data_IF_821422014402
#
_entry.id   IF_821422014402
#
_cell.length_a   1.000
_cell.length_b   1.000
_cell.length_c   1.000
_cell.angle_alpha   90.00
_cell.angle_beta   90.00
_cell.angle_gamma   90.00
#
_symmetry.space_group_name_H-M   'P 1'
#
loop_
_entity.id
_entity.type
_entity.pdbx_description
1 polymer ?
#
# COMPACT_ATOMS: atom_id res chain seq x y z
N UNK A 1 6.14 -12.23 -18.70
CA UNK A 1 6.72 -10.99 -19.58
C UNK A 1 7.13 -10.11 -18.14
N UNK A 2 8.05 -9.41 -18.65
CA UNK A 2 8.51 -8.10 -17.57
C UNK A 2 7.76 -6.93 -17.30
N UNK A 3 6.72 -6.36 -16.82
CA UNK A 3 6.10 -5.07 -16.99
C UNK A 3 7.60 -3.77 -17.27
N UNK A 4 7.09 -2.67 -17.85
CA UNK A 4 7.82 -1.71 -17.40
C UNK A 4 7.58 -1.32 -15.89
N UNK A 5 8.49 -0.26 -15.77
CA UNK A 5 8.79 0.20 -14.66
C UNK A 5 7.88 1.40 -13.82
N UNK A 6 7.06 1.82 -14.86
CA UNK A 6 5.90 2.81 -14.89
C UNK A 6 4.65 2.28 -14.09
N UNK A 7 4.87 0.57 -14.67
CA UNK A 7 3.22 -0.24 -14.10
C UNK A 7 3.78 -0.93 -13.26
N UNK A 8 5.04 -1.43 -12.74
CA UNK A 8 5.15 -1.93 -11.30
C UNK A 8 5.32 -1.23 -10.38
N UNK A 9 4.92 -1.70 -9.06
CA UNK A 9 5.10 -0.76 -7.82
C UNK A 9 6.31 -0.31 -7.54
N UNK A 10 5.97 0.64 -7.03
CA UNK A 10 7.57 1.46 -6.48
C UNK A 10 8.52 0.84 -5.08
N UNK A 11 8.78 -0.23 -4.76
CA UNK A 11 9.44 -1.01 -3.76
C UNK A 11 10.55 -0.13 -3.26
N UNK A 12 10.73 1.07 -4.02
CA UNK A 12 12.46 1.65 -4.00
C UNK A 12 11.93 2.82 -2.51
N UNK A 13 10.36 3.05 -3.08
CA UNK A 13 9.48 4.24 -1.71
C UNK A 13 9.47 3.28 -0.73
N UNK A 14 8.77 1.89 -1.40
CA UNK A 14 8.29 1.32 0.26
C UNK A 14 9.23 1.16 1.09
N UNK A 15 10.43 0.24 0.56
CA UNK A 15 11.64 0.33 1.46
C UNK A 15 11.68 1.25 2.13
N UNK A 16 12.07 2.44 1.63
CA UNK A 16 12.60 3.89 2.09
C UNK A 16 11.70 4.08 3.75
N UNK A 17 10.15 3.89 3.16
CA UNK A 17 9.38 4.82 4.02
C UNK A 17 8.86 3.65 5.23
N UNK A 18 8.40 2.46 4.68
CA UNK A 18 7.89 1.24 5.56
C UNK A 18 8.47 1.57 6.95
N UNK A 19 9.50 1.21 7.41
CA UNK A 19 10.25 1.22 8.74
C UNK A 19 9.55 2.42 9.98
N UNK A 20 9.53 3.78 8.76
CA UNK A 20 9.41 5.26 9.31
C UNK A 20 7.92 4.89 9.95
N UNK A 21 7.04 4.59 9.11
CA UNK A 21 5.55 4.82 8.78
C UNK A 21 5.13 3.67 9.71
N UNK A 22 5.59 2.28 10.09
CA UNK A 22 5.40 1.65 11.03
C UNK A 22 5.87 1.62 12.43
N UNK A 23 7.17 2.31 12.61
CA UNK A 23 7.41 2.76 14.31
C UNK A 23 6.03 4.17 14.32
N UNK A 24 5.87 4.89 13.51
CA UNK A 24 5.25 6.01 13.53
C UNK A 24 3.68 5.65 14.65
N UNK A 25 3.35 4.46 13.52
CA UNK A 25 1.82 3.69 14.15
C UNK A 25 2.12 3.01 15.42
N UNK A 26 3.40 2.03 15.44
CA UNK A 26 3.15 1.57 17.09
C UNK A 26 3.52 2.12 18.04
N UNK A 27 4.13 3.42 17.91
CA UNK A 27 4.25 4.59 18.67
C UNK A 27 3.10 5.38 19.29
N UNK A 28 2.36 5.88 18.18
CA UNK A 28 0.45 6.38 18.42
C UNK A 28 -0.08 5.19 18.99
N UNK A 29 0.21 3.81 19.26
CA UNK A 29 -0.90 2.83 19.99
C UNK A 29 0.11 2.63 21.54
N UNK A 30 1.38 2.80 21.00
CA UNK A 30 2.20 2.95 22.86
C UNK A 30 1.81 4.18 23.72
N UNK A 31 1.40 5.16 22.88
CA UNK A 31 1.17 6.30 23.38
C UNK A 31 -0.16 6.00 24.08
N UNK A 32 -1.21 5.77 23.23
CA UNK A 32 -2.95 5.37 23.63
C UNK A 32 -2.75 4.78 25.05
N UNK A 33 -2.07 3.45 24.28
CA UNK A 33 -1.91 2.60 25.88
C UNK A 33 -1.90 3.42 27.44
N UNK A 34 -1.16 4.15 27.39
CA UNK A 34 -0.61 4.78 28.71
C UNK A 34 -1.01 5.86 28.76
N UNK A 35 -1.83 6.63 28.01
CA UNK A 35 -1.96 7.97 28.07
C UNK A 35 -3.78 7.85 27.38
N UNK A 36 -4.40 7.32 26.59
CA UNK A 36 -5.47 7.53 26.20
C UNK A 36 -5.01 8.86 24.49
N UNK A 37 -6.14 9.25 23.92
CA UNK A 37 -6.30 10.34 23.02
C UNK A 37 -7.50 10.46 22.24
N UNK A 38 -8.41 10.81 23.62
CA UNK A 38 -9.99 11.26 23.83
C UNK A 38 -10.00 12.44 22.92
N UNK A 39 -8.88 13.31 22.92
CA UNK A 39 -9.23 14.85 21.98
C UNK A 39 -8.27 14.79 20.85
N UNK A 40 -8.31 13.60 20.08
CA UNK A 40 -7.62 13.17 18.72
C UNK A 40 -6.04 13.76 18.73
N UNK A 41 -5.42 14.60 19.37
CA UNK A 41 -4.39 15.40 19.36
C UNK A 41 -3.66 14.74 18.95
N UNK A 42 -2.94 13.59 18.94
CA UNK A 42 -1.93 12.41 18.61
C UNK A 42 -2.26 11.90 17.78
N UNK A 43 -3.36 11.37 17.41
CA UNK A 43 -4.10 10.81 16.38
C UNK A 43 -3.99 12.09 14.67
N UNK A 44 -4.42 13.20 15.14
CA UNK A 44 -4.45 14.13 14.44
C UNK A 44 -2.71 14.63 14.07
N UNK A 45 -1.82 14.17 15.13
CA UNK A 45 0.02 14.33 14.19
C UNK A 45 0.30 13.20 13.56
N UNK A 46 -0.25 12.15 13.84
CA UNK A 46 0.12 10.68 12.96
C UNK A 46 -0.29 10.87 11.86
N UNK A 47 -1.77 11.34 11.50
CA UNK A 47 -2.50 11.48 10.59
C UNK A 47 -1.90 13.00 9.41
N UNK A 48 -1.71 13.84 10.00
CA UNK A 48 -0.59 15.11 9.57
C UNK A 48 0.79 14.63 8.76
N UNK A 49 1.33 13.69 10.09
CA UNK A 49 2.96 13.29 9.57
C UNK A 49 3.30 12.16 8.64
N UNK A 50 1.88 11.50 8.34
CA UNK A 50 1.64 9.98 7.43
C UNK A 50 1.22 10.64 5.84
N UNK A 51 0.06 11.90 5.79
CA UNK A 51 0.13 12.58 4.86
C UNK A 51 1.36 13.16 4.45
N UNK A 52 2.16 13.88 5.11
CA UNK A 52 3.29 14.94 4.36
C UNK A 52 4.16 13.56 4.26
N UNK A 53 4.08 12.79 4.06
CA UNK A 53 4.87 11.86 4.07
C UNK A 53 4.75 11.17 2.84
N UNK A 54 3.92 10.79 2.70
CA UNK A 54 3.24 10.29 1.21
C UNK A 54 2.07 10.59 0.29
N UNK A 55 2.16 11.61 0.81
CA UNK A 55 0.76 12.95 -0.43
C UNK A 55 -0.72 11.95 -0.24
N UNK A 56 -0.89 10.74 0.80
CA UNK A 56 -2.31 9.83 0.85
C UNK A 56 -2.88 10.65 1.65
N UNK A 57 -4.26 10.53 1.50
CA UNK A 57 -5.47 11.40 1.80
C UNK A 57 -5.19 10.24 3.27
N UNK A 58 -5.48 10.47 4.85
CA UNK A 58 -5.56 9.54 5.81
C UNK A 58 -6.91 9.30 6.09
N UNK A 59 -7.84 9.91 6.09
CA UNK A 59 -9.21 9.22 5.74
C UNK A 59 -9.47 8.28 5.31
N UNK A 60 -8.57 7.32 4.33
CA UNK A 60 -8.98 6.56 3.81
C UNK A 60 -8.21 5.14 4.55
N UNK A 61 -7.37 5.76 5.80
CA UNK A 61 -7.29 4.24 6.31
C UNK A 61 -7.61 4.54 8.19
N UNK A 62 -7.62 3.41 8.06
CA UNK A 62 -8.16 3.15 10.24
C UNK A 62 -6.74 3.11 10.84
N UNK A 63 -6.48 3.90 10.84
CA UNK A 63 -5.21 4.54 12.16
C UNK A 63 -5.69 4.72 13.27
N UNK A 64 -6.85 4.47 14.00
CA UNK A 64 -7.45 4.17 14.93
C UNK A 64 -7.55 2.83 15.56
N UNK A 65 -8.09 1.50 15.15
CA UNK A 65 -8.88 0.24 15.14
C UNK A 65 -7.67 -0.76 14.19
N UNK A 66 -6.38 -0.59 14.00
CA UNK A 66 -5.62 -1.07 13.03
C UNK A 66 -5.62 -2.60 13.57
N UNK A 67 -5.86 -3.00 14.34
CA UNK A 67 -5.85 -4.48 15.33
C UNK A 67 -7.09 -5.16 14.56
N UNK A 68 -8.10 -4.56 14.66
CA UNK A 68 -9.25 -5.30 14.15
C UNK A 68 -9.88 -5.32 12.88
N UNK A 69 -8.29 -5.06 12.05
CA UNK A 69 -8.07 -5.19 10.14
C UNK A 69 -7.09 -6.90 10.04
N UNK A 70 -5.90 -6.04 9.17
CA UNK A 70 -4.70 -6.79 9.03
C UNK A 70 -3.31 -6.30 10.08
N UNK A 71 -3.29 -5.84 10.98
CA UNK A 71 -2.14 -5.70 11.58
C UNK A 71 -1.84 -4.32 11.15
N UNK A 72 -0.17 -3.57 11.80
CA UNK A 72 -0.65 -2.47 11.50
C UNK A 72 1.23 -2.53 10.82
N UNK A 73 1.60 -3.62 10.27
CA UNK A 73 2.44 -3.99 9.24
C UNK A 73 1.80 -3.75 7.94
N UNK A 74 0.53 -4.44 8.09
CA UNK A 74 -0.10 -4.64 6.43
C UNK A 74 -0.81 -2.44 6.30
N UNK A 75 -1.30 -1.86 6.98
CA UNK A 75 -1.15 -0.78 7.34
C UNK A 75 -0.51 -0.07 7.16
N UNK A 76 0.88 0.04 7.57
CA UNK A 76 2.00 0.69 7.11
C UNK A 76 2.26 0.53 5.58
N UNK A 77 2.48 -0.90 5.29
CA UNK A 77 2.39 -1.34 4.14
C UNK A 77 1.71 -0.39 2.61
N UNK A 78 0.29 -0.52 3.25
CA UNK A 78 -0.77 0.01 2.43
C UNK A 78 -0.48 1.81 2.71
N UNK A 79 0.18 2.16 3.48
CA UNK A 79 0.09 4.36 3.81
C UNK A 79 1.08 4.23 2.46
N UNK A 80 2.77 3.18 2.86
CA UNK A 80 3.45 3.90 2.39
C UNK A 80 3.51 3.42 0.36
N UNK A 81 2.67 2.67 0.54
CA UNK A 81 2.89 1.71 -1.43
C UNK A 81 2.07 3.11 -2.17
N UNK A 82 3.07 3.71 -3.10
CA UNK A 82 2.62 4.44 -3.90
C UNK A 82 1.40 4.33 -4.39
N UNK A 83 0.91 5.53 -5.23
CA UNK A 83 -0.78 4.73 -6.04
C UNK A 83 0.32 4.40 -7.23
N UNK A 84 -0.82 3.93 -8.14
CA UNK A 84 -0.24 3.55 -9.39
C UNK A 84 -0.47 4.91 -10.54
N UNK A 85 0.16 4.98 -11.10
CA UNK A 85 0.22 5.92 -12.26
C UNK A 85 -0.60 6.12 -13.12
N UNK A 86 -0.84 6.90 -14.09
CA UNK A 86 -1.82 6.88 -15.30
C UNK A 86 -0.52 6.59 -15.90
N UNK A 87 -0.56 5.51 -17.18
CA UNK A 87 0.11 5.10 -18.07
C UNK A 87 -0.56 5.64 -19.50
N UNK A 88 0.47 6.21 -20.49
CA UNK A 88 -0.15 5.95 -22.16
C UNK A 88 -0.01 4.77 -22.69
N UNK A 89 -0.23 3.99 -23.77
CA UNK A 89 0.02 3.43 -24.46
C UNK A 89 0.67 1.96 -24.37
N UNK A 90 -0.18 1.67 -22.90
CA UNK A 90 -0.31 0.27 -22.48
C UNK A 90 -0.73 -0.50 -23.76
N UNK A 91 0.28 -1.52 -23.51
CA UNK A 91 0.11 -2.51 -24.59
C UNK A 91 -1.11 -4.27 -24.17
N UNK A 92 -1.81 -5.15 -25.06
CA UNK A 92 -2.67 -6.04 -24.68
C UNK A 92 -1.49 -7.01 -23.80
N UNK A 93 -0.38 -7.00 -23.97
CA UNK A 93 0.55 -8.14 -23.16
C UNK A 93 0.73 -7.54 -21.92
N UNK A 94 0.95 -6.24 -21.82
CA UNK A 94 0.81 -5.77 -20.42
C UNK A 94 -0.16 -6.24 -19.49
N UNK A 95 -1.71 -5.93 -20.55
CA UNK A 95 -2.79 -5.66 -19.63
C UNK A 95 -2.78 -7.56 -19.28
N UNK A 96 -2.38 -8.09 -20.34
CA UNK A 96 -2.42 -9.77 -19.98
C UNK A 96 -1.87 -10.23 -18.77
N UNK A 97 -0.30 -10.06 -18.89
CA UNK A 97 0.60 -10.13 -17.47
C UNK A 97 -0.10 -9.52 -15.92
N UNK A 98 -0.61 -8.14 -15.74
CA UNK A 98 -1.25 -7.85 -15.23
C UNK A 98 -2.12 -8.50 -14.52
N UNK A 99 -3.51 -9.07 -15.26
CA UNK A 99 -4.14 -10.17 -15.46
C UNK A 99 -3.75 -11.39 -14.69
N UNK A 100 -2.85 -11.95 -15.28
CA UNK A 100 -2.05 -12.87 -14.93
C UNK A 100 -1.46 -12.91 -14.02
N UNK A 101 -1.26 -12.14 -13.27
CA UNK A 101 -0.26 -11.68 -11.84
C UNK A 101 -2.28 -11.91 -10.57
N UNK A 102 -2.45 -10.93 -11.30
CA UNK A 102 -3.98 -10.93 -10.75
C UNK A 102 -4.72 -12.23 -10.19
N UNK A 103 -4.97 -13.16 -11.14
CA UNK A 103 -5.48 -14.14 -10.96
C UNK A 103 -4.41 -15.40 -10.24
N UNK A 104 -3.33 -15.49 -10.77
CA UNK A 104 -2.10 -16.57 -10.06
C UNK A 104 -1.83 -16.13 -8.71
N UNK A 105 -2.20 -17.85 -8.12
CA UNK A 105 -1.82 -17.16 -6.78
C UNK A 105 0.01 -16.74 -6.73
N UNK A 106 0.40 -15.57 -6.91
CA UNK A 106 1.35 -14.87 -7.19
C UNK A 106 2.26 -14.94 -5.99
N UNK A 107 3.32 -16.04 -6.87
CA UNK A 107 4.57 -15.96 -6.12
C UNK A 107 4.89 -17.67 -5.86
N UNK A 108 5.12 -18.11 -6.43
CA UNK A 108 6.55 -19.19 -5.85
C UNK A 108 7.67 -18.05 -6.44
N UNK A 109 7.87 -17.55 -5.40
CA UNK A 109 9.36 -16.36 -5.46
C UNK A 109 10.29 -17.54 -4.83
N UNK A 110 11.02 -17.51 -4.52
CA UNK A 110 11.86 -18.46 -4.11
C UNK A 110 11.98 -17.20 -2.81
N UNK A 111 11.51 -17.60 -1.57
CA UNK A 111 11.56 -16.60 0.05
C UNK A 111 13.01 -16.54 -0.10
N UNK A 112 12.60 -15.23 -0.26
CA UNK A 112 13.75 -13.74 -0.15
C UNK A 112 13.98 -12.95 0.63
N UNK A 113 12.98 -12.99 1.18
CA UNK A 113 12.46 -11.92 2.67
C UNK A 113 12.31 -10.83 2.54
N UNK A 114 12.21 -10.50 1.05
CA UNK A 114 11.90 -9.01 0.80
C UNK A 114 10.63 -8.67 1.18
N UNK A 115 10.18 -7.13 1.39
CA UNK A 115 8.88 -6.68 1.25
C UNK A 115 7.91 -6.91 0.36
N UNK A 116 8.80 -7.02 -0.83
CA UNK A 116 7.74 -7.51 -2.05
C UNK A 116 6.98 -8.63 -1.79
N UNK A 117 8.27 -9.93 -1.42
CA UNK A 117 7.47 -10.98 -1.21
C UNK A 117 6.54 -11.08 0.00
N UNK A 118 6.65 -10.42 1.02
CA UNK A 118 6.20 -10.17 2.25
C UNK A 118 4.75 -10.00 1.96
N UNK A 119 4.66 -8.68 1.28
CA UNK A 119 3.07 -7.98 0.74
C UNK A 119 2.43 -8.72 -0.42
N UNK A 120 3.20 -9.48 -1.05
CA UNK A 120 2.85 -9.96 -2.61
C UNK A 120 1.14 -10.35 -2.59
N UNK A 121 0.39 -10.61 -1.36
CA UNK A 121 -0.78 -10.92 -1.70
C UNK A 121 -1.77 -9.36 -1.36
N UNK A 122 -1.23 -8.74 -1.21
CA UNK A 122 -1.87 -7.06 -1.16
C UNK A 122 -1.62 -6.31 -1.99
N UNK A 123 -0.92 -6.38 -2.88
CA UNK A 123 -0.34 -5.89 -4.52
C UNK A 123 -1.47 -6.29 -5.38
N UNK A 124 -2.53 -6.64 -4.94
CA UNK A 124 -4.00 -7.19 -6.18
C UNK A 124 -4.38 -5.59 -6.21
N UNK A 125 -4.63 -5.01 -4.70
CA UNK A 125 -5.07 -3.74 -4.92
C UNK A 125 -4.63 -2.75 -5.78
N UNK A 126 -3.08 -2.90 -5.89
CA UNK A 126 -2.19 -2.06 -6.21
C UNK A 126 -2.88 -1.96 -8.39
N UNK A 127 -2.81 -3.22 -8.64
CA UNK A 127 -2.91 -3.44 -10.11
C UNK A 127 -4.45 -3.38 -10.34
N UNK A 128 -5.73 -3.43 -9.34
CA UNK A 128 -6.93 -3.45 -9.38
C UNK A 128 -6.92 -1.66 -9.73
N UNK A 129 -6.07 -0.51 -9.10
CA UNK A 129 -6.01 0.65 -8.75
C UNK A 129 -5.31 1.10 -10.23
N UNK A 130 -4.53 0.33 -10.74
CA UNK A 130 -3.83 0.65 -11.54
C UNK A 130 -5.31 0.74 -12.75
N UNK A 131 -5.36 -0.60 -13.17
CA UNK A 131 -6.41 -0.95 -14.23
C UNK A 131 -7.80 0.14 -13.81
N UNK A 132 -8.28 -0.04 -13.07
CA UNK A 132 -9.34 1.59 -12.89
C UNK A 132 -9.20 2.93 -13.76
N UNK A 133 -7.93 3.27 -12.88
CA UNK A 133 -6.94 4.49 -13.57
C UNK A 133 -6.77 4.72 -14.83
N UNK A 134 -6.44 3.74 -15.61
CA UNK A 134 -5.78 3.79 -17.27
C UNK A 134 -7.11 3.45 -17.75
N UNK A 135 -8.23 2.29 -17.37
CA UNK A 135 -9.10 1.79 -18.20
C UNK A 135 -10.21 2.18 -17.98
N UNK A 136 -10.67 3.31 -18.60
CA UNK A 136 -12.33 3.75 -18.37
C UNK A 136 -13.29 2.19 -18.95
N UNK A 137 -13.84 1.68 -19.16
CA UNK A 137 -14.14 0.77 -19.35
C UNK A 137 -14.35 -0.41 -18.10
N UNK A 138 -13.00 -0.76 -17.33
CA UNK A 138 -12.77 -1.58 -16.15
C UNK A 138 -13.68 -1.52 -15.04
N UNK A 139 -14.46 -2.61 -14.60
CA UNK A 139 -15.51 -2.30 -13.20
C UNK A 139 -14.87 -3.29 -12.64
N UNK A 140 -14.19 -3.58 -11.18
CA UNK A 140 -13.44 -4.38 -10.37
C UNK A 140 -14.64 -5.19 -10.19
N UNK A 141 -14.54 -6.41 -9.69
CA UNK A 141 -14.64 -7.58 -9.52
C UNK A 141 -14.77 -7.44 -7.99
#
# INVERSE_FOLDING_TARGET
MQLRKEIEPDFETVERHYPIVLRAIMRYTEYCDENGDEDLVEYNKLANFLHQLTGKDMAQFNLWEWWEEEGAEVLAFKIVLPEPQRVHNITMDEVHEIVKRLKTDIYTSPEDGSLKELFKYHLDHYYKLFLERNFNSYTPI
#
